data_IF_955395634911
#
_entry.id   IF_955395634911
#
_cell.length_a   1.000
_cell.length_b   1.000
_cell.length_c   1.000
_cell.angle_alpha   90.00
_cell.angle_beta   90.00
_cell.angle_gamma   90.00
#
_symmetry.space_group_name_H-M   'P 1'
#
loop_
_entity.id
_entity.type
_entity.pdbx_description
1 polymer ?
#
# COMPACT_ATOMS: atom_id res chain seq x y z
N UNK A 1 4.41 -0.65 -48.87
CA UNK A 1 5.71 -1.23 -48.19
C UNK A 1 4.93 -1.77 -46.83
N UNK A 2 5.13 -2.41 -46.26
CA UNK A 2 4.76 -3.45 -44.69
C UNK A 2 5.16 -2.08 -43.69
N UNK A 3 4.61 -1.70 -42.54
CA UNK A 3 4.33 -0.95 -41.50
C UNK A 3 4.15 -1.62 -40.52
N UNK A 4 4.94 -2.63 -40.43
CA UNK A 4 4.87 -3.60 -38.88
C UNK A 4 5.72 -2.89 -37.79
N UNK A 5 4.46 -3.19 -37.01
CA UNK A 5 4.68 -2.05 -35.14
C UNK A 5 5.90 -2.08 -35.04
N UNK A 6 6.60 -1.24 -34.72
CA UNK A 6 7.57 -0.88 -34.07
C UNK A 6 7.32 -0.97 -32.73
N UNK A 7 7.80 -2.00 -32.07
CA UNK A 7 7.39 -2.82 -30.83
C UNK A 7 8.05 -1.17 -29.84
N UNK A 8 7.56 -0.53 -28.74
CA UNK A 8 8.05 0.45 -28.24
C UNK A 8 8.79 -0.09 -27.45
N UNK A 9 10.37 0.53 -27.73
CA UNK A 9 11.40 0.72 -26.46
C UNK A 9 11.58 1.62 -25.61
N UNK A 10 11.71 1.40 -24.42
CA UNK A 10 11.70 2.34 -23.49
C UNK A 10 13.43 3.40 -23.83
N UNK A 11 12.60 4.52 -23.77
CA UNK A 11 14.60 5.28 -24.33
C UNK A 11 15.60 5.49 -23.18
N UNK A 12 15.46 4.68 -22.48
CA UNK A 12 16.47 4.64 -21.00
C UNK A 12 17.59 4.07 -21.54
N UNK A 13 18.22 4.65 -21.70
CA UNK A 13 20.21 3.96 -22.56
C UNK A 13 20.64 3.16 -21.22
N UNK A 14 20.36 1.82 -21.34
CA UNK A 14 21.21 0.94 -20.54
C UNK A 14 22.70 1.03 -20.51
N UNK A 15 23.06 1.04 -19.21
CA UNK A 15 24.56 1.08 -19.28
C UNK A 15 25.81 0.20 -19.13
N UNK A 16 26.51 -0.09 -20.05
CA UNK A 16 26.80 -1.72 -19.90
C UNK A 16 28.02 -1.26 -19.15
N UNK A 17 28.50 -2.50 -18.13
CA UNK A 17 29.66 -2.44 -17.12
C UNK A 17 30.85 -3.36 -17.93
N UNK A 18 30.24 -4.84 -18.15
CA UNK A 18 31.10 -5.38 -18.85
C UNK A 18 30.86 -6.40 -20.09
N UNK A 19 31.32 -7.02 -20.94
CA UNK A 19 31.05 -8.12 -21.87
C UNK A 19 31.80 -9.33 -22.02
N UNK A 20 30.60 -10.23 -21.37
CA UNK A 20 30.84 -11.76 -21.41
C UNK A 20 31.28 -12.42 -22.21
N UNK A 21 32.30 -13.16 -23.39
CA UNK A 21 32.06 -14.13 -24.58
C UNK A 21 31.77 -15.40 -24.25
N UNK A 22 30.46 -15.49 -24.43
CA UNK A 22 29.73 -17.12 -24.17
C UNK A 22 29.22 -17.21 -25.13
N UNK A 23 29.28 -18.30 -26.47
CA UNK A 23 28.56 -18.63 -27.50
C UNK A 23 28.23 -17.03 -28.08
N UNK A 24 28.65 -16.01 -28.19
CA UNK A 24 29.32 -14.70 -28.63
C UNK A 24 29.28 -13.86 -27.25
N UNK A 25 28.73 -12.50 -27.95
CA UNK A 25 29.24 -11.55 -27.04
C UNK A 25 27.90 -10.79 -26.15
N UNK A 26 28.22 -11.22 -24.80
CA UNK A 26 26.87 -10.87 -24.32
C UNK A 26 27.22 -9.73 -23.10
N UNK A 27 26.44 -9.18 -22.90
CA UNK A 27 26.43 -7.47 -22.45
C UNK A 27 26.50 -7.45 -21.21
N UNK A 28 27.04 -6.95 -19.72
CA UNK A 28 26.48 -7.24 -18.19
C UNK A 28 26.04 -5.57 -18.16
N UNK A 29 24.66 -5.47 -17.60
CA UNK A 29 24.55 -3.79 -17.55
C UNK A 29 25.11 -3.24 -16.04
N UNK A 30 25.56 -2.18 -15.90
CA UNK A 30 26.02 -1.70 -14.40
C UNK A 30 25.17 -1.54 -13.47
N UNK A 31 25.08 -2.13 -12.22
CA UNK A 31 23.89 -2.40 -11.31
C UNK A 31 23.71 -0.72 -10.64
N UNK A 32 22.68 -0.02 -10.49
CA UNK A 32 22.36 0.56 -9.72
C UNK A 32 21.94 0.87 -8.32
N UNK A 33 21.80 -0.47 -7.55
CA UNK A 33 21.67 -1.12 -6.22
C UNK A 33 22.88 -1.17 -5.72
N UNK A 34 22.97 -1.14 -4.04
CA UNK A 34 23.83 -1.85 -3.19
C UNK A 34 23.29 -3.13 -2.42
N UNK A 35 24.04 -4.40 -3.06
CA UNK A 35 23.70 -5.79 -2.36
C UNK A 35 24.44 -5.53 -0.48
N UNK A 36 23.25 -6.24 0.02
CA UNK A 36 22.89 -6.38 1.42
C UNK A 36 23.80 -7.20 1.62
N UNK A 37 23.70 -8.78 1.13
CA UNK A 37 23.68 -9.80 1.60
C UNK A 37 23.39 -10.85 0.32
N UNK A 38 24.16 -11.49 0.58
CA UNK A 38 24.22 -13.11 -0.65
C UNK A 38 24.07 -14.15 0.48
N UNK A 39 22.57 -14.88 -0.37
CA UNK A 39 22.27 -15.98 0.19
C UNK A 39 22.20 -16.96 -0.75
N UNK A 40 23.25 -18.37 -0.08
CA UNK A 40 23.37 -19.48 -0.60
C UNK A 40 21.85 -20.01 -0.66
N UNK A 41 21.03 -20.09 -1.63
CA UNK A 41 20.38 -20.98 -1.59
C UNK A 41 20.11 -21.57 -3.86
N UNK A 42 20.18 -22.60 -3.75
CA UNK A 42 20.37 -23.43 -5.29
C UNK A 42 21.02 -21.68 -5.85
N UNK A 43 21.95 -21.76 -5.42
CA UNK A 43 23.07 -20.85 -6.07
C UNK A 43 23.23 -19.26 -5.07
N UNK A 44 23.99 -18.39 -5.64
CA UNK A 44 24.26 -17.53 -4.87
C UNK A 44 23.17 -16.50 -5.05
N UNK A 45 21.95 -15.93 -4.15
CA UNK A 45 21.17 -14.97 -4.57
C UNK A 45 21.34 -13.69 -3.46
N UNK A 46 21.96 -12.36 -4.24
CA UNK A 46 22.20 -11.05 -3.80
C UNK A 46 20.54 -10.35 -3.08
N UNK A 47 20.79 -10.18 -1.92
CA UNK A 47 19.92 -9.08 -1.56
C UNK A 47 19.87 -7.74 -1.79
N UNK A 48 19.62 -7.42 -2.15
CA UNK A 48 19.42 -5.55 -2.36
C UNK A 48 19.23 -4.93 -0.86
N UNK A 49 19.73 -3.92 -0.77
CA UNK A 49 19.63 -2.93 0.43
C UNK A 49 18.40 -2.74 0.52
N UNK A 50 17.52 -2.39 1.32
CA UNK A 50 15.87 -1.59 1.03
C UNK A 50 16.69 -0.65 2.49
N UNK A 51 15.45 0.67 2.41
CA UNK A 51 15.22 1.62 3.38
C UNK A 51 14.00 1.35 3.71
N UNK A 52 13.87 0.25 4.30
CA UNK A 52 12.21 -0.27 4.45
C UNK A 52 12.02 -0.04 5.87
N UNK A 53 11.98 0.73 7.00
CA UNK A 53 12.01 0.48 8.30
C UNK A 53 11.58 -0.75 8.75
N UNK A 54 11.83 -1.50 9.84
CA UNK A 54 11.14 -2.51 10.63
C UNK A 54 10.25 -2.30 11.00
N UNK A 55 8.92 -2.54 10.25
CA UNK A 55 7.51 -2.47 10.93
C UNK A 55 7.17 -3.48 11.97
N UNK A 56 6.34 -3.71 12.77
CA UNK A 56 5.94 -4.82 13.86
C UNK A 56 5.61 -5.84 12.30
N UNK A 57 6.08 -6.84 13.02
CA UNK A 57 5.74 -8.18 11.86
C UNK A 57 4.78 -9.08 12.53
N UNK A 58 4.16 -9.96 11.80
CA UNK A 58 2.96 -10.83 12.85
C UNK A 58 3.36 -12.18 12.22
N UNK A 59 3.47 -13.41 12.78
CA UNK A 59 4.44 -14.16 12.80
C UNK A 59 2.80 -15.68 12.57
N UNK A 60 1.71 -15.35 12.11
CA UNK A 60 0.42 -16.20 12.03
C UNK A 60 0.89 -17.09 10.63
N UNK A 61 1.09 -16.40 10.19
CA UNK A 61 1.74 -17.18 8.53
C UNK A 61 2.50 -16.56 7.72
N UNK A 62 3.79 -17.02 7.82
CA UNK A 62 5.22 -16.05 7.66
C UNK A 62 5.84 -15.20 8.50
N UNK A 63 6.35 -14.45 7.57
CA UNK A 63 6.44 -12.77 8.08
C UNK A 63 5.83 -11.85 7.70
N UNK A 64 4.75 -11.49 7.67
CA UNK A 64 3.86 -10.05 7.24
C UNK A 64 4.25 -8.92 8.37
N UNK A 65 4.60 -7.72 7.06
CA UNK A 65 5.54 -6.57 8.09
C UNK A 65 3.81 -5.82 8.26
N UNK A 66 3.05 -5.01 9.45
CA UNK A 66 2.32 -4.53 9.99
C UNK A 66 2.84 -2.70 9.64
N UNK A 67 2.12 -2.07 8.95
CA UNK A 67 1.94 -0.53 9.11
C UNK A 67 1.13 -0.37 10.51
N UNK A 68 2.04 0.41 10.74
CA UNK A 68 1.24 1.41 12.27
C UNK A 68 0.33 2.17 12.06
N UNK A 69 -1.03 2.00 12.79
CA UNK A 69 -1.91 2.60 13.05
C UNK A 69 -2.33 3.79 14.00
N UNK A 70 -2.93 4.86 13.76
CA UNK A 70 -3.11 5.73 14.84
C UNK A 70 -4.58 5.59 15.44
N UNK A 71 -5.25 4.14 15.22
CA UNK A 71 -6.43 3.91 15.83
C UNK A 71 -6.32 3.50 17.32
N UNK A 72 -7.24 3.92 18.40
CA UNK A 72 -7.08 3.72 19.49
C UNK A 72 -7.85 2.98 20.12
N UNK A 73 -7.83 1.68 20.30
CA UNK A 73 -8.89 0.87 21.05
C UNK A 73 -9.47 1.12 22.35
N UNK A 74 -10.35 1.86 22.62
CA UNK A 74 -11.13 2.27 24.05
C UNK A 74 -11.64 0.76 24.40
N UNK A 75 -12.19 -0.40 24.30
CA UNK A 75 -12.73 -1.29 24.77
C UNK A 75 -13.09 -2.56 23.30
N UNK A 76 -12.98 -3.63 24.11
CA UNK A 76 -13.28 -5.09 23.37
C UNK A 76 -14.57 -5.99 23.97
N UNK A 77 -15.28 -6.14 22.66
CA UNK A 77 -16.32 -6.82 23.19
C UNK A 77 -16.69 -8.22 22.37
N UNK A 78 -16.60 -9.22 23.76
CA UNK A 78 -16.72 -10.88 23.29
C UNK A 78 -18.50 -10.87 22.77
N UNK A 79 -18.46 -10.76 21.15
CA UNK A 79 -19.47 -11.20 20.71
C UNK A 79 -18.99 -12.00 19.30
N UNK A 80 -18.63 -13.22 19.07
CA UNK A 80 -17.62 -13.49 17.90
C UNK A 80 -16.78 -13.81 17.85
N UNK A 81 -15.83 -13.60 19.05
CA UNK A 81 -14.99 -13.16 18.95
C UNK A 81 -14.60 -11.63 19.75
N UNK A 82 -13.17 -11.45 20.56
CA UNK A 82 -12.79 -10.29 20.67
C UNK A 82 -13.31 -8.73 19.61
N UNK A 83 -14.26 -8.33 19.38
CA UNK A 83 -14.14 -6.75 18.52
C UNK A 83 -13.86 -6.03 19.15
N UNK A 84 -12.94 -5.11 18.44
CA UNK A 84 -12.79 -3.89 19.57
C UNK A 84 -13.65 -3.12 19.00
N UNK A 85 -13.70 -2.04 20.05
CA UNK A 85 -14.25 -0.73 19.94
C UNK A 85 -12.76 0.61 19.87
N UNK A 86 -13.49 1.32 18.89
CA UNK A 86 -12.19 2.44 18.91
C UNK A 86 -12.92 3.39 19.46
N UNK A 87 -12.03 4.49 19.63
CA UNK A 87 -12.70 6.30 20.55
C UNK A 87 -12.83 6.88 18.91
N UNK A 88 -13.86 7.69 19.39
CA UNK A 88 -14.79 8.37 18.25
C UNK A 88 -14.48 9.95 19.05
N UNK A 89 -14.55 10.92 18.11
CA UNK A 89 -14.73 12.32 18.58
C UNK A 89 -16.33 12.93 18.03
N UNK A 90 -17.33 11.39 17.65
CA UNK A 90 -18.31 12.11 17.26
C UNK A 90 -19.53 11.89 18.96
N UNK A 91 -20.01 13.20 18.86
CA UNK A 91 -21.25 13.62 19.60
C UNK A 91 -22.42 13.61 19.24
N UNK A 92 -23.06 12.36 19.79
CA UNK A 92 -24.46 11.84 20.21
C UNK A 92 -25.48 13.71 20.10
N UNK A 93 -26.29 13.87 19.53
CA UNK A 93 -26.83 14.88 20.01
C UNK A 93 -28.49 14.85 19.79
N UNK A 94 -29.26 13.59 19.24
CA UNK A 94 -30.16 13.59 18.98
C UNK A 94 -30.31 11.97 19.29
N UNK A 95 -31.79 10.99 19.53
CA UNK A 95 -32.06 10.13 19.23
C UNK A 95 -32.93 8.93 18.54
N UNK A 96 -33.68 8.76 17.07
CA UNK A 96 -34.42 8.81 16.81
C UNK A 96 -34.64 6.97 17.15
N UNK A 97 -36.01 6.94 17.61
CA UNK A 97 -36.72 5.79 18.13
C UNK A 97 -37.34 5.19 17.08
N UNK A 98 -36.84 4.73 15.92
CA UNK A 98 -37.82 3.83 15.04
C UNK A 98 -36.70 2.69 14.66
N UNK A 99 -37.41 1.49 15.23
CA UNK A 99 -36.72 0.08 15.29
C UNK A 99 -35.48 -0.10 15.66
N UNK A 100 -35.62 0.38 17.44
CA UNK A 100 -34.72 0.60 18.28
C UNK A 100 -34.19 2.40 18.24
N UNK A 101 -32.87 2.19 18.97
CA UNK A 101 -32.66 4.04 19.41
C UNK A 101 -31.33 4.19 18.43
N UNK A 102 -31.80 4.73 17.03
CA UNK A 102 -30.52 5.43 16.19
C UNK A 102 -29.82 6.44 16.50
N UNK A 103 -28.58 6.57 16.51
CA UNK A 103 -27.90 7.96 17.16
C UNK A 103 -28.14 9.05 15.99
N UNK A 104 -28.38 10.16 16.40
CA UNK A 104 -28.10 11.35 15.17
C UNK A 104 -26.95 12.24 15.64
N UNK A 105 -26.23 12.70 15.05
CA UNK A 105 -24.89 13.32 15.29
C UNK A 105 -25.04 14.25 14.33
N UNK A 106 -24.53 15.33 14.30
CA UNK A 106 -23.99 16.61 13.67
C UNK A 106 -23.21 16.33 12.63
N UNK A 107 -23.65 16.48 11.12
CA UNK A 107 -23.09 16.84 10.01
C UNK A 107 -22.17 18.13 10.34
N UNK A 108 -20.79 18.21 10.31
CA UNK A 108 -20.14 19.23 10.14
C UNK A 108 -20.02 19.56 8.40
N UNK A 109 -20.59 18.68 7.62
CA UNK A 109 -20.79 19.37 6.44
C UNK A 109 -20.78 20.79 6.05
N UNK A 110 -19.93 21.40 5.60
CA UNK A 110 -20.76 22.85 4.89
C UNK A 110 -21.76 22.58 3.57
N UNK A 111 -23.15 23.35 4.01
CA UNK A 111 -23.80 23.30 3.56
C UNK A 111 -23.18 23.39 2.05
N UNK A 112 -23.70 22.77 1.05
CA UNK A 112 -23.33 22.63 -0.28
C UNK A 112 -24.06 23.82 -0.96
N UNK A 113 -23.55 24.64 -1.50
CA UNK A 113 -24.39 26.11 -2.42
C UNK A 113 -25.21 25.14 -3.20
N UNK A 114 -26.49 25.04 -3.10
CA UNK A 114 -27.17 24.56 -4.06
C UNK A 114 -27.52 25.61 -4.93
N UNK A 115 -26.66 25.36 -6.07
CA UNK A 115 -27.29 26.53 -7.06
C UNK A 115 -28.51 26.57 -7.54
N UNK A 116 -29.12 27.65 -7.34
CA UNK A 116 -30.18 28.39 -7.66
C UNK A 116 -30.74 28.34 -8.86
N UNK A 117 -29.79 27.90 -9.78
CA UNK A 117 -30.26 27.79 -11.51
C UNK A 117 -31.30 26.85 -11.82
N UNK A 118 -32.32 26.64 -11.25
CA UNK A 118 -33.06 25.67 -12.07
C UNK A 118 -34.64 26.30 -11.12
N UNK A 119 -34.51 27.02 -11.44
CA UNK A 119 -36.20 28.26 -11.12
C UNK A 119 -36.61 28.38 -12.57
N UNK A 120 -37.44 27.91 -13.30
CA UNK A 120 -37.46 28.41 -14.80
C UNK A 120 -39.17 28.99 -14.17
#
# INVERSE_FOLDING_TARGET
MHVDGQRPVDPKSLEIAETVEDDGARPIAKRDFEIEEIVEDDGERPIAKSNFKDSKILTIDGERPVDPSELEVEATVDIDGERPIVKSDYEIKDTLDIDGHRPITANNTQKPDMIKDYID
#
